data_IF_179826750506
#
_entry.id   IF_179826750506
#
_cell.length_a   1.000
_cell.length_b   1.000
_cell.length_c   1.000
_cell.angle_alpha   90.00
_cell.angle_beta   90.00
_cell.angle_gamma   90.00
#
_symmetry.space_group_name_H-M   'P 1'
#
loop_
_entity.id
_entity.type
_entity.pdbx_description
1 polymer ?
#
# COMPACT_ATOMS: atom_id res chain seq x y z
N UNK A 1 0.21 -21.69 -4.29
CA UNK A 1 1.26 -20.49 -4.85
C UNK A 1 0.89 -18.87 -4.25
N UNK A 2 2.06 -18.32 -3.90
CA UNK A 2 1.99 -17.25 -3.22
C UNK A 2 2.02 -16.22 -4.38
N UNK A 3 0.25 -15.40 -3.97
CA UNK A 3 0.72 -14.20 -4.92
C UNK A 3 1.77 -13.03 -5.15
N UNK A 4 1.87 -12.69 -3.49
CA UNK A 4 3.16 -11.75 -3.34
C UNK A 4 4.05 -12.54 -2.73
N UNK A 5 5.26 -11.87 -2.79
CA UNK A 5 6.64 -12.37 -2.06
C UNK A 5 6.12 -12.21 -0.56
N UNK A 6 6.74 -13.11 0.17
CA UNK A 6 6.65 -13.45 1.87
C UNK A 6 6.60 -12.00 2.46
N UNK A 7 7.91 -11.35 2.46
CA UNK A 7 7.93 -9.82 2.93
C UNK A 7 6.55 -9.23 2.93
N UNK A 8 5.76 -8.76 1.56
CA UNK A 8 4.30 -8.01 1.56
C UNK A 8 3.14 -8.73 2.03
N UNK A 9 3.01 -9.97 2.24
CA UNK A 9 2.51 -11.16 3.02
C UNK A 9 2.84 -10.89 4.52
N UNK A 10 3.62 -10.97 5.10
CA UNK A 10 4.12 -10.77 6.37
C UNK A 10 3.41 -9.57 6.79
N UNK A 11 4.20 -8.09 5.91
CA UNK A 11 3.65 -6.81 6.62
C UNK A 11 2.18 -7.11 6.48
N UNK A 12 1.20 -7.43 5.70
CA UNK A 12 -0.26 -7.25 5.96
C UNK A 12 -0.67 -8.23 6.99
N UNK A 13 0.11 -9.62 7.17
CA UNK A 13 -0.37 -9.94 8.53
C UNK A 13 0.06 -9.14 10.27
N UNK A 14 1.32 -8.92 10.02
CA UNK A 14 1.41 -8.03 11.15
C UNK A 14 0.70 -6.22 11.19
N UNK A 15 0.36 -5.63 10.39
CA UNK A 15 -0.95 -4.93 10.26
C UNK A 15 -2.13 -5.71 10.67
N UNK A 16 -2.50 -6.81 10.29
CA UNK A 16 -3.76 -7.14 11.28
C UNK A 16 -3.80 -8.02 12.70
N UNK A 17 -2.97 -8.28 12.63
CA UNK A 17 -2.47 -8.56 14.31
C UNK A 17 -1.57 -7.58 14.67
N UNK A 18 -2.16 -5.81 14.40
CA UNK A 18 -1.18 -5.07 15.50
C UNK A 18 -0.10 -5.32 15.48
N UNK A 19 0.80 -5.56 15.12
CA UNK A 19 2.10 -6.54 15.28
C UNK A 19 3.41 -5.06 15.13
N UNK A 20 2.92 -3.95 14.41
CA UNK A 20 3.78 -3.18 13.91
C UNK A 20 4.27 -1.91 14.86
N UNK A 21 5.75 -2.09 15.11
CA UNK A 21 6.28 -1.08 16.07
C UNK A 21 5.75 0.74 15.44
N UNK A 22 4.46 1.17 15.60
CA UNK A 22 4.05 2.36 15.28
C UNK A 22 4.49 3.30 16.44
N UNK A 23 5.41 4.69 16.28
CA UNK A 23 5.63 5.52 17.35
C UNK A 23 4.43 5.78 18.80
N UNK A 24 3.24 5.28 18.14
CA UNK A 24 1.91 5.64 19.37
C UNK A 24 2.32 4.57 20.54
N UNK A 25 3.21 3.67 20.10
CA UNK A 25 3.05 2.91 21.14
C UNK A 25 4.37 3.05 22.28
N UNK A 26 5.37 3.33 21.81
CA UNK A 26 5.98 4.17 22.83
C UNK A 26 6.01 5.44 23.69
N UNK A 27 4.89 5.23 24.11
CA UNK A 27 4.66 6.37 24.77
C UNK A 27 5.12 6.20 26.63
N UNK A 28 5.99 4.64 26.84
CA UNK A 28 6.61 5.18 27.84
C UNK A 28 8.22 5.72 27.89
N UNK A 29 8.61 6.41 26.48
CA UNK A 29 9.53 6.77 26.38
C UNK A 29 9.16 8.55 26.51
N UNK A 30 7.84 8.93 26.46
CA UNK A 30 7.79 10.17 26.16
C UNK A 30 8.62 11.26 27.59
N UNK A 31 8.76 10.94 28.33
CA UNK A 31 9.80 11.67 29.49
C UNK A 31 10.99 11.72 28.74
N UNK A 32 11.92 10.94 27.80
CA UNK A 32 13.26 11.05 27.61
C UNK A 32 13.31 11.47 26.20
N UNK A 33 12.54 10.95 25.25
CA UNK A 33 12.27 11.36 24.06
C UNK A 33 10.83 12.18 24.11
N UNK A 34 10.62 13.41 23.84
CA UNK A 34 9.20 14.44 24.17
C UNK A 34 8.31 14.37 22.80
N UNK A 35 9.06 14.13 21.99
CA UNK A 35 8.72 13.84 20.41
C UNK A 35 8.32 12.24 20.00
N UNK A 36 8.59 11.23 20.84
CA UNK A 36 8.72 9.96 20.36
C UNK A 36 7.47 9.56 19.94
N UNK A 37 6.36 9.90 20.00
CA UNK A 37 5.52 9.00 19.57
C UNK A 37 4.45 10.23 18.15
N UNK A 38 5.35 11.23 17.56
CA UNK A 38 4.86 12.05 16.64
C UNK A 38 5.74 11.45 15.24
N UNK A 39 4.62 11.13 14.41
CA UNK A 39 4.87 11.24 13.17
C UNK A 39 6.46 11.34 12.80
N UNK A 40 7.41 10.50 12.04
CA UNK A 40 8.68 10.39 11.83
C UNK A 40 8.86 11.06 10.44
N UNK A 41 7.75 11.97 9.56
CA UNK A 41 7.52 12.89 8.78
C UNK A 41 7.94 13.96 8.68
N UNK A 42 9.03 14.98 8.53
CA UNK A 42 9.23 16.41 9.19
C UNK A 42 8.33 17.32 9.24
N UNK A 43 7.09 17.36 7.95
CA UNK A 43 5.95 17.89 7.81
C UNK A 43 4.45 17.45 8.52
N UNK A 44 5.01 17.11 9.93
CA UNK A 44 3.76 15.61 10.28
C UNK A 44 4.38 16.10 11.77
N UNK A 45 3.12 16.30 13.00
CA UNK A 45 3.25 16.40 13.91
C UNK A 45 2.44 16.00 15.11
N UNK A 46 1.71 14.74 14.04
CA UNK A 46 0.29 14.33 14.77
C UNK A 46 1.08 12.86 15.11
N UNK A 47 0.48 11.91 16.06
CA UNK A 47 0.81 11.27 16.80
C UNK A 47 0.73 9.52 15.97
N UNK A 48 1.94 8.96 15.71
CA UNK A 48 1.99 8.04 14.55
C UNK A 48 1.32 6.48 14.81
N UNK A 49 0.13 6.73 15.02
CA UNK A 49 -0.75 5.36 14.16
C UNK A 49 -0.61 4.83 13.80
N UNK A 50 -0.78 3.74 13.24
CA UNK A 50 -1.32 2.21 11.86
C UNK A 50 -1.87 3.00 10.92
N UNK A 51 -3.18 3.79 11.48
CA UNK A 51 -4.01 4.45 10.42
C UNK A 51 -3.31 5.85 10.09
N UNK A 52 -2.31 6.47 10.49
CA UNK A 52 -1.89 7.55 10.33
C UNK A 52 -0.85 7.62 9.69
N UNK A 53 0.19 6.74 9.78
CA UNK A 53 1.50 6.04 8.93
C UNK A 53 0.53 5.64 7.63
N UNK A 54 -0.57 4.69 7.59
CA UNK A 54 -0.84 4.13 6.13
C UNK A 54 -1.67 4.77 5.36
N UNK A 55 -2.38 5.62 6.40
CA UNK A 55 -3.65 6.51 5.63
C UNK A 55 -3.69 8.19 5.75
N UNK A 56 -3.75 8.38 7.08
CA UNK A 56 -3.81 9.94 7.43
C UNK A 56 -2.86 10.79 7.44
N UNK A 57 -1.50 10.28 6.98
CA UNK A 57 -0.49 11.55 7.12
C UNK A 57 -0.59 11.65 5.58
N UNK A 58 -0.43 12.95 5.84
CA UNK A 58 -0.28 14.12 4.58
C UNK A 58 0.31 13.35 3.43
N UNK A 59 1.58 12.48 3.75
CA UNK A 59 2.50 12.13 2.59
C UNK A 59 1.66 11.05 1.99
N UNK A 60 1.37 9.80 3.31
CA UNK A 60 0.41 8.83 3.11
C UNK A 60 -0.64 9.14 1.97
N UNK A 61 -1.46 9.90 2.56
CA UNK A 61 -2.79 10.27 1.66
C UNK A 61 -2.54 10.75 0.20
N UNK A 62 -1.48 11.66 0.42
CA UNK A 62 -1.12 11.87 -0.99
C UNK A 62 -0.37 11.08 -2.27
N UNK A 63 0.57 9.57 -1.54
CA UNK A 63 0.66 8.35 -2.27
C UNK A 63 -0.37 7.61 -2.60
N UNK A 64 -1.78 7.73 -1.60
CA UNK A 64 -2.72 6.75 -2.17
C UNK A 64 -3.59 7.47 -3.09
N UNK A 65 -3.79 8.92 -3.05
CA UNK A 65 -4.62 9.67 -4.11
C UNK A 65 -3.77 9.26 -5.94
N UNK A 66 -2.48 9.41 -5.83
CA UNK A 66 -1.98 8.82 -6.85
C UNK A 66 -2.33 7.31 -7.16
N UNK A 67 -1.70 6.72 -6.39
CA UNK A 67 -1.75 5.14 -6.73
C UNK A 67 -3.51 4.44 -7.14
N UNK A 68 -4.60 5.75 -6.28
CA UNK A 68 -5.76 5.25 -6.76
C UNK A 68 -6.52 5.94 -8.21
N UNK A 69 -5.86 6.97 -8.42
CA UNK A 69 -6.55 7.68 -9.80
C UNK A 69 -7.06 6.73 -10.64
N UNK A 70 -5.96 6.06 -11.52
CA UNK A 70 -6.05 4.75 -12.68
C UNK A 70 -7.06 3.63 -12.14
N UNK A 71 -7.02 3.59 -10.64
CA UNK A 71 -7.93 2.05 -10.28
C UNK A 71 -9.32 2.34 -9.91
N UNK A 72 -9.56 3.94 -10.05
CA UNK A 72 -10.94 4.04 -9.40
C UNK A 72 -11.91 3.30 -10.40
N UNK A 73 -11.52 3.81 -12.12
CA UNK A 73 -12.97 3.37 -12.56
C UNK A 73 -13.35 1.86 -12.40
N UNK A 74 -12.37 0.89 -11.63
CA UNK A 74 -13.05 -0.32 -11.18
C UNK A 74 -13.73 -0.64 -10.40
N UNK A 75 -13.91 0.43 -9.60
CA UNK A 75 -14.87 0.07 -8.33
C UNK A 75 -15.98 0.78 -7.95
N UNK A 76 -17.03 0.37 -7.21
CA UNK A 76 -17.96 1.45 -6.96
C UNK A 76 -17.89 2.73 -6.00
N UNK A 77 -16.71 2.09 -4.95
CA UNK A 77 -16.16 3.62 -4.08
C UNK A 77 -15.29 3.59 -3.72
N UNK A 78 -15.10 4.60 -3.08
CA UNK A 78 -13.98 5.67 -3.20
C UNK A 78 -12.77 4.55 -2.33
N UNK A 79 -11.72 4.67 -2.14
CA UNK A 79 -10.60 4.12 -1.38
C UNK A 79 -11.19 4.55 0.28
N UNK A 80 -10.95 3.80 0.89
CA UNK A 80 -11.11 3.83 2.64
C UNK A 80 -10.03 3.20 3.12
N UNK A 81 -9.78 3.55 4.74
CA UNK A 81 -8.95 2.83 5.38
C UNK A 81 -9.48 1.70 5.71
N UNK A 82 -11.00 1.52 5.78
CA UNK A 82 -11.38 -0.20 5.89
C UNK A 82 -11.37 -0.71 4.40
N UNK A 83 -11.13 -0.07 3.64
CA UNK A 83 -11.24 -1.12 2.32
C UNK A 83 -10.11 -1.51 1.94
N UNK A 84 -8.94 -0.27 2.46
CA UNK A 84 -7.35 -0.56 2.45
C UNK A 84 -6.88 -1.87 3.19
N UNK A 85 -8.00 -1.56 4.29
CA UNK A 85 -7.05 -2.76 5.35
C UNK A 85 -7.98 -4.36 5.57
N UNK A 86 -9.27 -3.84 4.49
CA UNK A 86 -10.20 -5.49 4.60
C UNK A 86 -10.50 -5.47 3.05
N UNK A 87 -9.18 -6.06 2.11
CA UNK A 87 -9.92 -5.95 0.97
C UNK A 87 -10.86 -6.41 0.19
N UNK A 88 -11.44 -7.05 0.74
CA UNK A 88 -12.94 -7.85 0.64
C UNK A 88 -13.77 -6.70 0.59
N UNK A 89 -13.96 -5.60 1.34
CA UNK A 89 -14.95 -4.98 1.36
C UNK A 89 -14.86 -3.94 0.26
N UNK A 90 -13.81 -4.11 -0.83
CA UNK A 90 -14.20 -2.71 -2.00
C UNK A 90 -14.52 -3.73 -3.27
N UNK A 91 -15.59 -3.25 -3.57
CA UNK A 91 -16.26 -4.13 -4.43
C UNK A 91 -16.32 -3.53 -6.04
N UNK A 92 -16.08 -4.21 -7.02
CA UNK A 92 -15.97 -4.42 -8.38
C UNK A 92 -17.11 -3.78 -9.48
N UNK A 93 -17.13 -2.86 -9.98
CA UNK A 93 -18.18 -2.44 -10.19
C UNK A 93 -18.61 -3.38 -11.69
N UNK A 94 -20.05 -3.30 -11.42
CA UNK A 94 -20.92 -4.09 -12.43
C UNK A 94 -20.05 -4.34 -13.92
N UNK A 95 -19.66 -3.35 -14.66
CA UNK A 95 -19.31 -3.29 -15.88
C UNK A 95 -17.98 -4.00 -15.71
N UNK A 96 -17.27 -3.94 -15.14
CA UNK A 96 -16.03 -5.05 -14.64
C UNK A 96 -16.50 -6.22 -13.90
N UNK A 97 -17.60 -6.81 -14.13
CA UNK A 97 -17.27 -8.14 -12.91
C UNK A 97 -17.09 -9.43 -13.48
N UNK A 98 -17.03 -9.67 -14.55
CA UNK A 98 -16.65 -10.51 -15.66
C UNK A 98 -14.76 -10.49 -15.43
N UNK A 99 -14.13 -9.28 -15.16
CA UNK A 99 -12.79 -9.07 -14.78
C UNK A 99 -12.27 -9.43 -13.46
N UNK A 100 -13.04 -9.49 -12.22
CA UNK A 100 -13.39 -9.25 -10.83
C UNK A 100 -11.98 -9.87 -10.54
N UNK A 101 -11.92 -10.68 -10.89
CA UNK A 101 -10.60 -11.46 -10.38
C UNK A 101 -9.33 -11.31 -10.34
N UNK A 102 -9.26 -10.71 -11.48
CA UNK A 102 -7.79 -9.92 -12.43
C UNK A 102 -7.72 -8.78 -11.93
N UNK A 103 -8.67 -7.95 -11.49
CA UNK A 103 -8.88 -6.74 -10.95
C UNK A 103 -8.35 -6.54 -9.29
N UNK A 104 -9.09 -7.36 -8.61
CA UNK A 104 -8.55 -7.14 -7.57
C UNK A 104 -7.21 -8.62 -6.91
N UNK A 105 -6.85 -9.14 -7.93
CA UNK A 105 -5.50 -9.43 -7.94
C UNK A 105 -4.46 -8.99 -7.67
N UNK A 106 -4.52 -8.18 -8.86
CA UNK A 106 -3.80 -7.07 -9.50
C UNK A 106 -3.73 -5.66 -8.80
N UNK A 107 -5.11 -4.99 -8.19
CA UNK A 107 -5.43 -4.25 -6.66
C UNK A 107 -4.03 -4.80 -5.73
N UNK A 108 -4.85 -5.58 -5.38
CA UNK A 108 -4.03 -6.59 -4.29
C UNK A 108 -2.39 -6.33 -3.79
N UNK A 109 -1.86 -6.18 -5.04
CA UNK A 109 -0.53 -6.27 -5.68
C UNK A 109 -0.36 -5.34 -5.30
N UNK A 110 -0.93 -4.21 -5.67
CA UNK A 110 -0.25 -2.36 -6.11
C UNK A 110 -0.92 -1.87 -4.05
N UNK A 111 -1.36 -2.93 -3.51
CA UNK A 111 -1.88 -1.82 -2.50
C UNK A 111 -1.11 -2.63 -1.34
N UNK A 112 -0.17 -4.09 -1.41
CA UNK A 112 0.55 -4.78 -0.89
C UNK A 112 2.23 -3.58 -1.24
N UNK A 113 2.33 -3.45 -2.33
CA UNK A 113 3.86 -2.72 -2.90
C UNK A 113 3.82 -1.25 -1.91
N UNK A 114 2.58 -0.58 -2.14
CA UNK A 114 2.50 0.57 -1.23
C UNK A 114 2.34 0.57 0.10
N UNK A 115 2.05 -0.57 0.81
CA UNK A 115 2.03 -0.49 2.39
C UNK A 115 3.32 -0.94 2.54
N UNK A 116 3.59 -1.85 1.87
CA UNK A 116 5.75 -1.75 1.54
C UNK A 116 6.12 -0.87 1.73
N UNK A 117 6.38 -0.51 0.84
CA UNK A 117 7.12 0.68 0.37
C UNK A 117 6.47 2.46 1.64
N UNK A 118 5.67 2.00 2.32
CA UNK A 118 5.25 3.20 3.06
C UNK A 118 5.81 2.52 4.51
N UNK A 119 6.06 1.74 4.77
CA UNK A 119 6.44 1.08 6.20
C UNK A 119 7.93 1.38 5.81
N UNK A 120 8.45 0.45 5.06
CA UNK A 120 10.31 0.42 4.73
C UNK A 120 10.87 1.85 4.82
N UNK A 121 9.90 3.04 4.34
CA UNK A 121 10.32 4.26 4.19
C UNK A 121 10.30 4.91 5.20
N UNK A 122 9.62 4.70 6.15
CA UNK A 122 9.26 4.78 7.23
C UNK A 122 10.11 4.43 7.98
N UNK A 123 10.42 3.01 8.27
CA UNK A 123 11.66 2.58 9.33
C UNK A 123 13.39 3.17 8.79
N UNK A 124 13.22 3.58 7.17
CA UNK A 124 14.50 4.40 6.90
C UNK A 124 14.68 5.89 7.70
N UNK A 125 13.80 6.39 8.12
CA UNK A 125 13.80 7.43 8.28
C UNK A 125 13.81 7.25 10.11
N UNK A 126 13.03 6.46 10.47
CA UNK A 126 13.31 6.31 11.70
C UNK A 126 14.86 5.70 12.89
N UNK A 127 15.83 5.25 11.30
CA UNK A 127 16.41 4.42 11.99
C UNK A 127 18.15 4.59 11.43
N UNK A 128 17.90 5.31 10.27
CA UNK A 128 19.28 5.72 9.40
C UNK A 128 19.28 6.34 8.89
N UNK A 129 18.12 7.68 9.44
CA UNK A 129 18.21 9.02 9.52
C UNK A 129 18.25 9.55 7.99
N UNK A 130 16.86 8.44 7.46
CA UNK A 130 16.52 9.43 6.39
C UNK A 130 15.43 10.29 5.79
N UNK A 131 15.34 10.68 4.45
CA UNK A 131 14.89 11.74 4.58
C UNK A 131 13.35 11.14 3.74
N UNK A 132 12.41 11.59 3.92
CA UNK A 132 10.83 10.86 3.02
C UNK A 132 11.37 10.99 1.83
N UNK A 133 11.02 10.00 0.73
CA UNK A 133 10.57 10.06 -0.93
C UNK A 133 10.24 10.98 -1.11
N UNK A 134 10.39 12.21 -2.76
CA UNK A 134 9.55 12.47 -2.90
C UNK A 134 8.55 12.17 -3.98
N UNK A 135 7.67 12.22 -4.22
CA UNK A 135 6.39 11.63 -4.43
C UNK A 135 6.82 11.21 -5.81
N UNK A 136 7.65 11.79 -6.98
CA UNK A 136 7.81 11.02 -8.08
C UNK A 136 8.57 9.68 -7.85
N UNK A 137 9.63 9.71 -6.91
CA UNK A 137 10.38 8.55 -6.61
C UNK A 137 9.72 7.64 -5.72
N UNK A 138 8.51 8.13 -4.98
CA UNK A 138 8.30 6.91 -4.37
C UNK A 138 7.05 6.13 -5.27
N UNK A 139 6.29 6.54 -5.95
CA UNK A 139 5.30 6.44 -7.13
C UNK A 139 6.16 5.32 -7.90
N UNK A 140 7.45 5.85 -8.76
CA UNK A 140 8.68 5.00 -9.37
C UNK A 140 8.74 3.58 -8.45
N UNK A 141 8.95 3.80 -7.45
CA UNK A 141 9.66 2.73 -6.42
C UNK A 141 8.30 1.95 -6.72
N UNK A 142 7.22 2.34 -5.94
CA UNK A 142 5.65 1.60 -5.89
C UNK A 142 5.48 0.54 -7.49
N UNK A 143 5.64 1.31 -8.42
CA UNK A 143 4.76 0.73 -9.84
C UNK A 143 5.99 -0.50 -10.16
N UNK A 144 7.72 -0.26 -9.87
CA UNK A 144 8.53 -0.86 -9.65
C UNK A 144 8.24 -2.44 -9.09
N UNK A 145 7.85 -2.49 -8.00
CA UNK A 145 7.78 -3.49 -7.77
C UNK A 145 6.32 -4.26 -7.71
N UNK A 146 5.41 -3.13 -7.56
CA UNK A 146 4.36 -3.88 -8.98
C UNK A 146 4.29 -4.33 -9.83
N UNK A 147 5.60 -3.90 -10.78
CA UNK A 147 5.71 -4.86 -12.10
C UNK A 147 6.47 -5.93 -11.82
N UNK A 148 7.66 -6.23 -11.36
CA UNK A 148 8.05 -7.23 -10.50
C UNK A 148 7.23 -8.36 -10.38
N UNK A 149 6.09 -8.28 -9.51
CA UNK A 149 5.14 -9.02 -9.31
C UNK A 149 4.81 -9.20 -10.22
N UNK A 150 3.78 -8.43 -11.15
CA UNK A 150 3.53 -8.85 -12.75
C UNK A 150 3.73 -9.75 -13.17
N UNK A 151 5.48 -9.48 -13.59
CA UNK A 151 6.27 -10.04 -14.58
C UNK A 151 5.90 -11.55 -13.89
N UNK A 152 6.11 -11.80 -12.29
CA UNK A 152 5.89 -13.19 -11.60
C UNK A 152 4.51 -13.87 -12.33
N UNK A 153 3.53 -12.92 -11.69
CA UNK A 153 2.30 -13.16 -12.12
C UNK A 153 1.79 -14.16 -13.45
N UNK A 154 2.40 -13.25 -14.53
CA UNK A 154 2.81 -13.48 -16.05
C UNK A 154 3.13 -15.35 -15.91
N UNK A 155 4.56 -15.22 -15.54
CA UNK A 155 5.35 -16.76 -15.46
C UNK A 155 4.64 -17.66 -15.12
N UNK A 156 3.98 -17.74 -13.85
CA UNK A 156 2.73 -18.88 -13.18
C UNK A 156 1.19 -18.75 -13.46
N UNK A 157 1.03 -17.52 -14.37
CA UNK A 157 -0.52 -17.78 -15.05
C UNK A 157 -0.62 -18.60 -16.43
N UNK A 158 -1.90 -18.97 -16.58
CA UNK A 158 -2.34 -19.47 -17.80
C UNK A 158 -2.46 -18.80 -18.86
N UNK A 159 -2.59 -18.89 -20.20
CA UNK A 159 -2.44 -18.08 -21.25
C UNK A 159 -4.01 -16.88 -21.16
N UNK A 160 -4.92 -17.77 -20.71
CA UNK A 160 -6.44 -17.02 -20.55
C UNK A 160 -6.01 -16.08 -19.53
N UNK A 161 -5.63 -16.49 -18.27
CA UNK A 161 -5.58 -15.54 -17.24
C UNK A 161 -4.48 -14.36 -17.73
N UNK A 162 -3.70 -14.49 -18.49
CA UNK A 162 -2.83 -13.53 -18.81
C UNK A 162 -3.73 -11.96 -19.85
N UNK A 163 -4.27 -12.90 -20.72
CA UNK A 163 -4.82 -11.88 -21.56
C UNK A 163 -5.82 -10.80 -20.74
N UNK A 164 -6.51 -11.73 -19.00
CA UNK A 164 -7.15 -10.70 -18.33
C UNK A 164 -6.47 -9.94 -17.94
N UNK A 165 -5.02 -9.69 -17.63
CA UNK A 165 -4.69 -9.23 -16.27
C UNK A 165 -4.03 -7.75 -17.71
N UNK A 166 -3.71 -8.43 -18.55
CA UNK A 166 -3.67 -7.46 -19.77
C UNK A 166 -4.70 -6.52 -20.41
N UNK A 167 -5.75 -6.79 -19.86
CA UNK A 167 -7.38 -6.30 -20.50
C UNK A 167 -7.33 -5.11 -18.97
N UNK A 168 -7.11 -5.79 -18.55
CA UNK A 168 -7.20 -4.48 -16.69
C UNK A 168 -5.88 -3.45 -17.06
N UNK A 169 -5.16 -3.91 -17.27
CA UNK A 169 -3.53 -3.02 -17.73
C UNK A 169 -3.89 -1.98 -18.60
N UNK A 170 -4.42 -2.31 -19.86
CA UNK A 170 -4.78 -1.50 -21.15
C UNK A 170 -5.72 -0.06 -20.62
N UNK A 171 -6.32 -0.25 -19.56
CA UNK A 171 -7.08 0.94 -19.05
C UNK A 171 -6.57 1.89 -18.00
N UNK A 172 -5.99 1.21 -17.64
CA UNK A 172 -4.68 2.49 -16.80
C UNK A 172 -4.28 3.37 -18.01
N UNK A 173 -3.47 4.57 -17.04
CA UNK A 173 -3.05 5.30 -18.05
C UNK A 173 -1.21 5.08 -18.20
#
# INVERSE_FOLDING_TARGET
>A
RHLLLPVYDDLQMRIALRLLPVRSRFWFLKQQIPDVQQCPNPNCTSIETTKHLFWECPHSTRTWQLMWEDWSIFFTSNLSWTSLILPHKLRVNKRWCSHQDAILRLWNVLRCATLHHQWTKRNYICFEDGEPDPMPTATSRIHSAFCCHYRRLLRISSPDIRKEYERVLRQLR
#
